data_IF_187410994225
#
_entry.id   IF_187410994225
#
_cell.length_a   1.000
_cell.length_b   1.000
_cell.length_c   1.000
_cell.angle_alpha   90.00
_cell.angle_beta   90.00
_cell.angle_gamma   90.00
#
_symmetry.space_group_name_H-M   'P 1'
#
loop_
_entity.id
_entity.type
_entity.pdbx_description
1 polymer ?
#
# COMPACT_ATOMS: atom_id res chain seq x y z
N UNK A 1 16.40 11.58 11.37
CA UNK A 1 15.02 11.89 11.27
C UNK A 1 14.19 10.70 10.96
N UNK A 2 13.88 9.46 11.72
CA UNK A 2 13.04 8.80 11.02
C UNK A 2 11.50 9.38 11.37
N UNK A 3 10.77 8.76 10.30
CA UNK A 3 9.03 9.13 9.95
C UNK A 3 8.29 7.77 9.62
N UNK A 4 7.12 7.87 10.13
CA UNK A 4 6.42 7.28 9.19
C UNK A 4 6.37 6.82 7.59
N UNK A 5 6.13 5.62 7.15
CA UNK A 5 6.48 5.67 5.50
C UNK A 5 8.00 5.36 5.03
N UNK A 6 8.84 5.90 6.06
CA UNK A 6 10.13 5.71 5.72
C UNK A 6 10.89 4.25 5.52
N UNK A 7 11.12 3.15 4.76
CA UNK A 7 12.24 2.62 5.11
C UNK A 7 13.49 2.66 5.40
N UNK A 8 13.57 1.58 6.28
CA UNK A 8 14.79 1.31 6.75
C UNK A 8 15.65 0.01 6.50
N UNK A 9 16.97 -0.08 6.24
CA UNK A 9 17.90 -1.42 7.29
C UNK A 9 17.94 -1.17 8.08
N UNK A 10 18.16 -1.95 8.93
CA UNK A 10 18.14 -1.86 10.77
C UNK A 10 19.57 -3.29 11.03
N UNK A 11 20.40 -3.35 11.23
CA UNK A 11 21.40 -4.28 12.12
C UNK A 11 21.47 -4.09 13.29
N UNK A 12 21.21 -5.12 13.98
CA UNK A 12 21.27 -5.33 15.72
C UNK A 12 21.30 -6.82 15.93
N UNK A 13 20.41 -7.38 17.50
CA UNK A 13 19.96 -8.37 18.13
C UNK A 13 19.16 -8.46 18.15
N UNK A 14 18.53 -9.86 18.41
CA UNK A 14 16.90 -10.42 18.96
C UNK A 14 17.02 -10.76 20.07
N UNK A 15 16.30 -9.74 20.99
CA UNK A 15 16.16 -10.36 22.84
C UNK A 15 15.03 -10.41 23.23
N UNK A 16 14.84 -11.58 24.22
CA UNK A 16 13.39 -11.42 24.79
C UNK A 16 13.13 -10.35 25.88
N UNK A 17 12.57 -9.50 25.43
CA UNK A 17 12.39 -8.47 26.67
C UNK A 17 11.32 -9.09 27.60
N UNK A 18 11.69 -8.50 29.09
CA UNK A 18 11.12 -9.57 30.03
C UNK A 18 9.90 -8.60 30.67
N UNK A 19 9.49 -7.28 30.05
CA UNK A 19 8.80 -6.11 30.44
C UNK A 19 7.33 -6.43 29.61
N UNK A 20 7.68 -6.75 27.97
CA UNK A 20 6.53 -6.82 27.01
C UNK A 20 6.32 -8.56 26.91
N UNK A 21 7.15 -9.22 27.58
CA UNK A 21 7.35 -10.81 26.82
C UNK A 21 7.22 -11.60 25.86
N UNK A 22 8.43 -10.21 24.81
CA UNK A 22 8.16 -10.93 23.32
C UNK A 22 9.73 -10.48 22.46
N UNK A 23 9.72 -11.05 21.69
CA UNK A 23 10.80 -11.12 20.93
C UNK A 23 11.44 -9.52 20.46
N UNK A 24 12.10 -8.97 21.15
CA UNK A 24 12.59 -7.76 20.67
C UNK A 24 13.80 -7.56 19.76
N UNK A 25 13.78 -6.35 18.76
CA UNK A 25 14.90 -6.16 17.76
C UNK A 25 15.67 -4.78 18.52
N UNK A 26 16.19 -5.38 18.90
CA UNK A 26 17.58 -3.84 19.35
C UNK A 26 18.18 -3.40 18.23
N UNK A 27 18.46 -2.66 17.80
CA UNK A 27 19.22 -2.19 16.76
C UNK A 27 20.39 -1.61 17.53
N UNK A 28 21.76 -1.78 16.85
CA UNK A 28 23.06 -1.30 17.27
C UNK A 28 23.48 -0.33 15.77
N UNK A 29 22.97 0.11 14.41
CA UNK A 29 23.34 0.50 13.80
C UNK A 29 21.68 0.43 12.52
N UNK A 30 21.46 1.52 11.85
CA UNK A 30 20.61 1.79 10.76
C UNK A 30 20.82 2.90 9.78
N UNK A 31 20.37 2.46 8.66
CA UNK A 31 20.45 3.44 7.32
C UNK A 31 18.81 3.81 6.59
N UNK A 32 18.40 4.72 6.28
CA UNK A 32 17.14 4.69 5.28
C UNK A 32 17.73 4.61 3.67
N UNK A 33 16.74 3.71 3.50
CA UNK A 33 16.88 3.08 1.85
C UNK A 33 16.08 2.98 1.34
N UNK A 34 15.93 3.01 -0.19
CA UNK A 34 14.51 2.74 -1.01
C UNK A 34 14.66 1.65 -1.49
N UNK A 35 13.28 1.19 -0.90
CA UNK A 35 13.06 0.01 -1.26
C UNK A 35 12.41 -0.59 -3.09
N UNK A 36 12.67 -0.72 -4.06
CA UNK A 36 12.44 -1.47 -5.17
C UNK A 36 10.88 -1.80 -4.86
N UNK A 37 9.38 -0.72 -5.42
CA UNK A 37 8.55 -1.46 -5.90
C UNK A 37 8.07 -1.97 -6.84
N UNK A 38 7.24 -2.99 -6.80
CA UNK A 38 6.44 -3.49 -8.15
C UNK A 38 6.20 -2.65 -9.09
N UNK A 39 6.96 -2.76 -10.45
CA UNK A 39 6.67 -1.85 -11.28
C UNK A 39 6.28 -2.64 -12.31
N UNK A 40 5.45 -1.92 -13.28
CA UNK A 40 4.71 -2.56 -14.87
C UNK A 40 5.87 -1.94 -15.82
N UNK A 41 6.27 -3.09 -16.55
CA UNK A 41 7.00 -2.59 -17.48
C UNK A 41 6.68 -2.84 -19.01
N UNK A 42 5.45 -3.44 -18.85
CA UNK A 42 5.02 -3.58 -20.37
C UNK A 42 5.11 -2.23 -21.20
N UNK A 43 4.76 -2.36 -22.68
CA UNK A 43 4.81 -1.25 -23.77
C UNK A 43 3.65 -0.68 -23.64
N UNK A 44 2.51 -1.87 -23.49
CA UNK A 44 1.10 -1.46 -23.66
C UNK A 44 0.71 -1.75 -21.94
N UNK A 45 -0.02 -1.20 -21.49
CA UNK A 45 -0.74 -0.41 -20.41
C UNK A 45 -1.89 -1.56 -20.42
N UNK A 46 -2.29 -2.54 -19.00
CA UNK A 46 -3.24 -2.96 -18.88
C UNK A 46 -4.37 -1.64 -18.52
N UNK A 47 -5.45 -2.37 -18.52
CA UNK A 47 -6.89 -1.62 -18.02
C UNK A 47 -7.52 -2.49 -17.31
N UNK A 48 -7.17 -2.29 -15.69
CA UNK A 48 -7.70 -3.33 -15.01
C UNK A 48 -9.80 -2.85 -14.61
N UNK A 49 -10.52 -4.24 -15.18
CA UNK A 49 -12.02 -3.77 -15.13
C UNK A 49 -12.84 -4.17 -13.67
N UNK A 50 -12.16 -5.46 -13.15
CA UNK A 50 -12.64 -5.74 -11.94
C UNK A 50 -11.82 -5.43 -10.74
N UNK A 51 -12.39 -4.85 -9.47
CA UNK A 51 -11.86 -4.29 -8.62
C UNK A 51 -12.42 -4.33 -7.23
N UNK A 52 -11.98 -4.92 -6.33
CA UNK A 52 -12.65 -4.59 -5.34
C UNK A 52 -12.01 -4.06 -4.07
N UNK A 53 -12.79 -2.60 -3.49
CA UNK A 53 -12.16 -1.89 -2.23
C UNK A 53 -12.28 -2.50 -1.27
N UNK A 54 -12.03 -1.74 0.09
CA UNK A 54 -12.32 -2.13 1.38
C UNK A 54 -13.79 -1.78 2.01
N UNK A 55 -14.84 -1.34 0.43
CA UNK A 55 -15.81 -0.81 0.64
C UNK A 55 -17.14 -2.13 0.21
N UNK A 56 -16.86 -2.98 0.02
CA UNK A 56 -16.92 -4.14 -0.48
C UNK A 56 -16.81 -5.18 1.07
N UNK A 57 -17.93 -5.58 1.97
CA UNK A 57 -18.45 -5.82 3.30
C UNK A 57 -17.86 -6.63 3.55
N UNK A 58 -15.97 -7.46 4.24
CA UNK A 58 -15.78 -8.36 4.63
C UNK A 58 -15.01 -8.82 3.42
N UNK A 59 -14.62 -8.39 2.37
CA UNK A 59 -14.32 -9.56 1.48
C UNK A 59 -13.05 -8.58 0.58
N UNK A 60 -13.10 -7.10 1.03
CA UNK A 60 -11.60 -6.73 0.45
C UNK A 60 -10.59 -5.68 1.28
N UNK A 61 -9.68 -5.28 1.61
CA UNK A 61 -8.76 -4.77 2.95
C UNK A 61 -8.30 -3.44 2.15
N UNK A 62 -8.19 -3.31 0.82
CA UNK A 62 -6.99 -1.80 0.13
C UNK A 62 -8.52 -0.73 0.03
N UNK A 63 -8.05 0.63 0.58
CA UNK A 63 -9.20 1.48 0.14
C UNK A 63 -9.22 1.92 -1.27
N UNK A 64 -9.72 2.60 -1.60
CA UNK A 64 -9.96 3.02 -3.20
C UNK A 64 -8.78 4.01 -3.67
N UNK A 65 -8.84 4.88 -2.75
CA UNK A 65 -7.07 5.70 -3.06
C UNK A 65 -6.19 4.99 -3.18
N UNK A 66 -6.15 4.42 -2.63
CA UNK A 66 -4.19 3.31 -2.79
C UNK A 66 -4.50 2.84 -3.86
N UNK A 67 -5.76 1.81 -3.89
CA UNK A 67 -5.62 1.30 -5.59
C UNK A 67 -5.48 2.27 -7.09
N UNK A 68 -6.19 3.19 -6.78
CA UNK A 68 -5.98 4.35 -7.81
C UNK A 68 -4.46 4.66 -8.15
N UNK A 69 -3.76 4.94 -6.88
CA UNK A 69 -2.10 5.67 -6.98
C UNK A 69 -1.67 4.53 -7.57
N UNK A 70 -1.79 3.43 -7.07
CA UNK A 70 -0.82 2.17 -7.72
C UNK A 70 -1.20 2.07 -9.03
N UNK A 71 -1.96 1.89 -9.82
CA UNK A 71 -2.59 1.81 -11.26
C UNK A 71 -2.30 2.69 -12.01
N UNK A 72 -2.26 4.40 -11.39
CA UNK A 72 -1.25 5.44 -12.11
C UNK A 72 0.18 5.53 -11.72
N UNK A 73 0.33 5.02 -10.80
CA UNK A 73 2.35 4.50 -10.44
C UNK A 73 2.75 3.69 -11.35
N UNK A 74 1.97 2.50 -12.23
CA UNK A 74 1.94 1.50 -13.50
C UNK A 74 1.74 2.15 -14.64
N UNK A 75 1.54 3.16 -15.21
CA UNK A 75 1.13 4.10 -16.22
C UNK A 75 -0.19 3.72 -16.64
N UNK A 76 -1.56 2.95 -15.85
CA UNK A 76 -2.67 2.54 -16.45
C UNK A 76 -3.67 3.92 -16.52
N UNK A 77 -4.28 3.45 -17.98
CA UNK A 77 -4.67 4.73 -18.54
C UNK A 77 -6.23 4.94 -17.87
N UNK A 78 -6.47 3.92 -17.34
CA UNK A 78 -8.06 3.76 -16.86
C UNK A 78 -8.06 2.33 -15.50
N UNK A 79 -8.76 2.51 -14.28
CA UNK A 79 -9.02 1.23 -13.26
C UNK A 79 -10.74 1.38 -13.62
N UNK A 80 -11.75 0.13 -13.31
CA UNK A 80 -12.63 0.13 -12.51
C UNK A 80 -12.57 -0.31 -11.19
N UNK A 81 -13.83 0.61 -10.36
CA UNK A 81 -14.31 -0.26 -9.16
C UNK A 81 -15.38 -0.56 -9.09
N UNK A 82 -15.71 -1.72 -8.80
CA UNK A 82 -17.04 -3.26 -8.90
C UNK A 82 -16.73 -3.67 -7.65
N UNK A 83 -17.36 -2.32 -6.54
CA UNK A 83 -17.57 -3.52 -5.11
C UNK A 83 -19.00 -4.29 -5.15
N UNK A 84 -18.97 -4.95 -4.26
CA UNK A 84 -20.04 -5.79 -3.94
C UNK A 84 -21.14 -4.63 -3.36
N UNK A 85 -22.61 -4.83 -4.16
CA UNK A 85 -23.79 -4.22 -4.13
C UNK A 85 -24.19 -3.27 -3.66
N UNK A 86 -22.70 -2.26 -3.74
CA UNK A 86 -22.91 -1.00 -3.45
C UNK A 86 -21.86 0.22 -4.26
N UNK A 87 -21.74 1.34 -4.04
CA UNK A 87 -21.08 2.50 -4.87
C UNK A 87 -20.49 3.43 -3.97
N UNK A 88 -19.84 2.99 -2.64
CA UNK A 88 -19.91 3.76 -0.89
C UNK A 88 -17.99 4.23 -1.76
N UNK A 89 -17.16 3.25 -2.03
CA UNK A 89 -15.81 3.81 -2.87
C UNK A 89 -15.81 4.97 -3.75
N UNK A 90 -16.82 5.62 -4.26
CA UNK A 90 -16.85 5.99 -5.74
C UNK A 90 -16.02 7.97 -4.77
N UNK A 91 -16.83 8.42 -3.77
CA UNK A 91 -16.12 9.62 -3.22
C UNK A 91 -14.59 9.83 -2.96
N UNK A 92 -14.31 8.83 -2.57
CA UNK A 92 -12.63 8.72 -2.20
C UNK A 92 -12.05 8.57 -3.81
N UNK A 93 -12.67 7.83 -4.22
CA UNK A 93 -11.76 7.33 -5.72
C UNK A 93 -11.63 8.68 -6.61
N UNK A 94 -13.38 9.06 -6.58
CA UNK A 94 -12.67 10.88 -7.85
C UNK A 94 -11.81 11.67 -7.01
N UNK A 95 -12.28 11.62 -5.59
CA UNK A 95 -11.14 12.92 -4.99
C UNK A 95 -9.61 12.55 -4.56
N UNK A 96 -9.43 10.97 -5.51
CA UNK A 96 -8.27 11.12 -5.17
C UNK A 96 -6.95 11.45 -6.65
N UNK A 97 -7.59 12.02 -7.57
CA UNK A 97 -6.99 12.34 -8.89
C UNK A 97 -6.98 14.22 -8.46
N UNK A 98 -8.08 14.55 -7.57
CA UNK A 98 -7.90 15.88 -7.87
C UNK A 98 -6.87 16.53 -6.42
N UNK A 99 -5.40 16.57 -6.92
CA UNK A 99 -5.04 17.57 -6.51
C UNK A 99 -3.25 17.68 -7.17
#
# INVERSE_FOLDING_TARGET
>A
NISEGKSLIVSGKFEVDMFTKSLNFRPDSMASIKVKSRSDNAEEKRVELHMHTNMSDMDATTPAGELVKQANAWGHRAVAITDHGNLQSYPEAMNTIEK
#
